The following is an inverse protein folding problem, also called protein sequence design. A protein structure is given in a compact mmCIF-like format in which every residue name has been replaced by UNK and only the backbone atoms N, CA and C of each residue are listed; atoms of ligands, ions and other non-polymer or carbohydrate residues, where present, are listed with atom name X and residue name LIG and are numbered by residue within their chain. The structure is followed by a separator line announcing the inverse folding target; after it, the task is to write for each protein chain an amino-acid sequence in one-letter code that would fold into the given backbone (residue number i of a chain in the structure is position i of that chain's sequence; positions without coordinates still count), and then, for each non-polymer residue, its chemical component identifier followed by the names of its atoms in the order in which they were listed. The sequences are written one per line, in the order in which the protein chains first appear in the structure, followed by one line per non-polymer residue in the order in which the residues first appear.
data_IF_030970162340
#
_entry.id   IF_030970162340
#
_cell.length_a   1.000
_cell.length_b   1.000
_cell.length_c   1.000
_cell.angle_alpha   90.00
_cell.angle_beta   90.00
_cell.angle_gamma   90.00
#
_symmetry.space_group_name_H-M   'P 1'
#
loop_
_entity.id
_entity.type
_entity.pdbx_description
1 polymer ?
#
# COMPACT_ATOMS: atom_id res chain seq x y z
N UNK A 1 16.27 -8.82 30.89
CA UNK A 1 15.34 -8.99 30.40
C UNK A 1 15.67 -8.84 28.97
N UNK A 2 16.15 -9.91 28.04
CA UNK A 2 16.47 -9.36 26.70
C UNK A 2 14.76 -9.23 25.93
N UNK A 3 14.54 -7.58 25.95
CA UNK A 3 13.35 -7.54 24.86
C UNK A 3 13.54 -8.36 23.11
N UNK A 4 12.64 -9.62 23.18
CA UNK A 4 12.54 -9.83 21.51
C UNK A 4 12.59 -8.39 20.99
N UNK A 5 13.62 -8.27 20.42
CA UNK A 5 13.96 -6.80 19.14
C UNK A 5 12.90 -7.22 17.87
N UNK A 6 12.71 -6.25 17.07
CA UNK A 6 11.72 -6.27 16.02
C UNK A 6 11.61 -7.01 14.76
N UNK A 7 12.49 -8.23 15.05
CA UNK A 7 12.65 -8.78 13.44
C UNK A 7 11.19 -9.54 13.48
N UNK A 8 10.26 -10.17 13.84
CA UNK A 8 9.09 -10.37 13.74
C UNK A 8 7.89 -8.90 13.28
N UNK A 9 8.29 -7.93 13.76
CA UNK A 9 7.56 -6.36 12.86
C UNK A 9 8.33 -6.09 11.92
N UNK A 10 9.49 -6.81 11.88
CA UNK A 10 10.45 -6.12 9.95
C UNK A 10 9.95 -6.77 9.19
N UNK A 11 9.74 -8.23 9.79
CA UNK A 11 8.93 -9.45 8.78
C UNK A 11 7.96 -9.22 8.39
N UNK A 12 6.76 -8.95 8.88
CA UNK A 12 5.64 -8.45 9.00
C UNK A 12 5.27 -7.37 8.17
N UNK A 13 6.62 -6.08 7.96
CA UNK A 13 6.28 -4.48 7.26
C UNK A 13 6.86 -5.72 5.75
N UNK A 14 7.87 -6.23 5.50
CA UNK A 14 8.24 -7.11 4.33
C UNK A 14 6.77 -7.62 3.57
N UNK A 15 6.08 -8.89 4.14
CA UNK A 15 4.86 -9.04 4.15
C UNK A 15 3.71 -8.17 3.66
N UNK A 16 3.79 -7.12 4.32
CA UNK A 16 2.92 -6.17 3.89
C UNK A 16 3.26 -5.50 2.62
N UNK A 17 4.53 -5.09 2.47
CA UNK A 17 5.27 -4.55 1.16
C UNK A 17 4.65 -5.59 0.19
N UNK A 18 5.14 -6.22 0.09
CA UNK A 18 4.76 -7.78 -1.06
C UNK A 18 3.39 -7.30 -1.02
N UNK A 19 2.35 -8.23 -0.46
CA UNK A 19 1.26 -7.70 -0.14
C UNK A 19 0.49 -6.36 -1.13
N UNK A 20 1.14 -5.07 -0.43
CA UNK A 20 0.79 -4.03 -1.58
C UNK A 20 1.08 -4.05 -2.97
N UNK A 21 1.95 -4.22 -3.44
CA UNK A 21 3.21 -4.73 -4.68
C UNK A 21 1.66 -5.64 -5.87
N UNK A 22 1.49 -6.94 -4.66
CA UNK A 22 0.85 -8.03 -5.57
C UNK A 22 -1.03 -7.30 -5.61
N UNK A 23 -1.34 -6.57 -4.90
CA UNK A 23 -2.93 -6.10 -4.99
C UNK A 23 -2.77 -5.19 -6.06
N UNK A 24 -1.46 -4.35 -5.58
CA UNK A 24 -1.51 -2.82 -7.20
C UNK A 24 -1.52 -3.80 -8.36
N UNK A 25 -0.61 -4.61 -8.56
CA UNK A 25 -0.41 -5.30 -9.51
C UNK A 25 -2.14 -6.02 -10.42
N UNK A 26 -2.71 -6.87 -9.37
CA UNK A 26 -4.01 -7.27 -9.48
C UNK A 26 -5.48 -5.98 -10.09
N UNK A 27 -5.09 -4.93 -9.62
CA UNK A 27 -6.00 -3.60 -9.77
C UNK A 27 -5.62 -3.36 -11.33
N UNK A 28 -6.78 -3.87 -12.22
CA UNK A 28 -6.40 -3.87 -14.00
C UNK A 28 -6.63 -1.98 -14.00
N UNK A 29 -7.80 -1.31 -13.57
CA UNK A 29 -8.39 -0.23 -13.77
C UNK A 29 -7.12 0.57 -13.45
N UNK A 30 -5.89 0.48 -13.15
CA UNK A 30 -4.89 1.35 -12.24
C UNK A 30 -3.43 1.31 -13.82
N UNK A 31 -3.78 2.34 -14.49
CA UNK A 31 -2.57 2.74 -15.23
C UNK A 31 -0.97 2.38 -14.63
N UNK A 32 -0.48 2.14 -15.82
CA UNK A 32 1.47 2.05 -15.22
C UNK A 32 1.74 3.73 -14.57
N UNK A 33 1.20 4.57 -14.43
CA UNK A 33 1.83 6.04 -14.27
C UNK A 33 0.71 5.90 -12.80
N UNK A 34 -0.66 5.62 -12.50
CA UNK A 34 -0.92 5.19 -11.45
C UNK A 34 -0.57 4.32 -10.14
N UNK A 35 -0.12 3.47 -10.81
CA UNK A 35 0.71 2.30 -10.12
C UNK A 35 2.06 2.91 -9.12
N UNK A 36 2.48 3.81 -10.15
CA UNK A 36 3.86 4.58 -9.63
C UNK A 36 3.57 6.04 -8.76
N UNK A 37 2.99 6.32 -9.12
CA UNK A 37 1.90 7.75 -8.01
C UNK A 37 1.55 7.04 -6.98
N UNK A 38 0.44 6.31 -6.70
CA UNK A 38 0.34 5.41 -5.52
C UNK A 38 1.48 4.50 -5.04
N UNK A 39 2.17 3.95 -5.32
CA UNK A 39 3.70 3.62 -4.64
C UNK A 39 4.21 4.85 -4.09
N UNK A 40 4.53 5.40 -4.74
CA UNK A 40 5.38 6.94 -4.06
C UNK A 40 4.67 7.16 -3.17
N UNK A 41 3.50 7.25 -3.18
CA UNK A 41 2.80 8.00 -2.29
C UNK A 41 2.27 7.17 -0.63
N UNK A 42 2.50 6.09 -0.75
CA UNK A 42 1.78 4.72 0.12
C UNK A 42 3.37 4.18 0.29
N UNK A 43 4.20 4.56 -0.07
CA UNK A 43 5.49 3.61 0.24
C UNK A 43 5.91 4.66 1.35
N UNK A 44 5.87 6.00 1.57
CA UNK A 44 6.29 6.50 2.21
C UNK A 44 6.39 6.53 3.94
N UNK A 45 5.29 5.39 3.81
CA UNK A 45 5.01 5.01 5.43
C UNK A 45 4.18 4.06 5.39
N UNK A 46 4.64 3.10 6.68
CA UNK A 46 4.14 1.26 6.80
C UNK A 46 2.67 1.29 7.45
N UNK A 47 2.28 2.34 7.82
CA UNK A 47 0.82 2.40 8.28
C UNK A 47 0.07 2.70 7.11
N UNK A 48 0.38 3.44 6.12
CA UNK A 48 -0.12 3.74 5.30
C UNK A 48 -0.38 2.38 4.40
N UNK A 49 0.74 1.35 4.06
CA UNK A 49 0.87 0.36 3.42
C UNK A 49 -0.51 -0.53 4.02
N UNK A 50 -0.31 -0.96 5.42
CA UNK A 50 -0.97 -1.89 6.46
C UNK A 50 -2.52 -1.41 6.20
N UNK A 51 -3.11 -0.32 6.01
CA UNK A 51 -4.12 0.48 5.96
C UNK A 51 -4.78 0.00 4.81
N UNK A 52 -3.86 0.17 3.67
CA UNK A 52 -4.31 -0.24 1.93
C UNK A 52 -4.64 -1.65 1.71
N UNK A 53 -3.54 -2.39 2.48
CA UNK A 53 -3.97 -4.01 1.92
C UNK A 53 -4.87 -4.84 3.27
N UNK A 54 -5.36 -3.66 4.21
CA UNK A 54 -6.89 -4.21 4.97
C UNK A 54 -7.86 -3.95 4.41
N UNK A 55 -7.78 -2.77 3.47
CA UNK A 55 -8.81 -2.31 2.63
C UNK A 55 -9.78 -3.61 2.09
N UNK A 56 -10.85 -3.48 2.01
CA UNK A 56 -11.60 -4.36 0.70
C UNK A 56 -11.03 -3.58 -0.49
N UNK A 57 -11.50 -4.67 -1.88
CA UNK A 57 -11.21 -4.43 -3.31
C UNK A 57 -11.87 -3.10 -3.08
N UNK A 58 -13.67 -3.08 -3.26
CA UNK A 58 -14.32 -1.90 -3.59
C UNK A 58 -13.76 -0.51 -2.37
N UNK A 59 -13.30 -1.00 -1.51
CA UNK A 59 -12.79 0.36 -0.74
C UNK A 59 -11.58 0.31 -1.21
N UNK A 60 -10.40 0.05 -1.74
CA UNK A 60 -9.54 0.22 -2.01
C UNK A 60 -9.56 1.44 -3.95
N UNK A 61 -10.23 0.49 -4.30
CA UNK A 61 -11.13 1.20 -5.61
C UNK A 61 -11.12 2.69 -4.96
N UNK A 62 -11.81 3.07 -4.70
CA UNK A 62 -12.39 4.26 -3.98
C UNK A 62 -11.55 5.12 -3.80
N UNK A 63 -10.86 4.85 -2.82
CA UNK A 63 -9.91 5.61 -2.02
C UNK A 63 -8.43 5.95 -2.84
N UNK A 64 -8.28 4.90 -3.91
CA UNK A 64 -7.11 5.11 -5.27
C UNK A 64 -8.06 6.01 -6.10
N UNK A 65 -8.89 6.17 -6.33
CA UNK A 65 -9.68 7.17 -7.27
C UNK A 65 -9.88 8.96 -6.65
N UNK A 66 -9.65 9.22 -5.51
CA UNK A 66 -9.82 10.09 -4.14
C UNK A 66 -8.17 10.55 -4.85
N UNK A 67 -7.30 9.48 -4.00
CA UNK A 67 -6.11 9.55 -4.33
C UNK A 67 -5.14 10.13 -4.94
N UNK A 68 -5.02 9.84 -6.28
CA UNK A 68 -5.02 9.77 -7.49
C UNK A 68 -5.32 11.17 -7.98
N UNK A 69 -6.56 11.79 -8.05
CA UNK A 69 -7.08 12.93 -8.21
C UNK A 69 -6.81 14.28 -7.17
N UNK A 70 -6.15 13.99 -6.19
CA UNK A 70 -5.51 14.77 -5.39
C UNK A 70 -4.40 14.96 -5.88
N UNK A 71 -3.55 13.89 -6.41
CA UNK A 71 -2.45 14.22 -6.49
C UNK A 71 -1.88 14.83 -8.03
N UNK A 72 -3.30 14.76 -9.06
CA UNK A 72 -3.50 15.39 -10.12
C UNK A 72 -3.69 16.75 -10.38
N UNK A 73 -3.85 17.15 -9.15
CA UNK A 73 -4.34 18.92 -8.52
C UNK A 73 -3.31 19.67 -8.71
#
# INVERSE_FOLDING_TARGET
MIAEWPSRALANDNHVRTEFFRILREMSELTSLDRALLQRHLLSRIDDLRGFVLMSEDEREGFCRVLLRDMTR
#
